data_IF_857302242049
#
_entry.id   IF_857302242049
#
_cell.length_a   1.000
_cell.length_b   1.000
_cell.length_c   1.000
_cell.angle_alpha   90.00
_cell.angle_beta   90.00
_cell.angle_gamma   90.00
#
_symmetry.space_group_name_H-M   'P 1'
#
loop_
_entity.id
_entity.type
_entity.pdbx_description
1 polymer ?
#
# COMPACT_ATOMS: atom_id res chain seq x y z
N UNK A 1 -21.06 26.41 -39.20
CA UNK A 1 -20.24 26.11 -37.89
C UNK A 1 -20.16 24.69 -37.82
N UNK A 2 -21.45 23.70 -38.10
CA UNK A 2 -21.63 22.59 -37.28
C UNK A 2 -21.04 21.22 -37.65
N UNK A 3 -20.10 21.42 -39.09
CA UNK A 3 -19.62 20.81 -39.52
C UNK A 3 -18.37 20.09 -38.79
N UNK A 4 -17.54 21.19 -37.87
CA UNK A 4 -16.34 20.99 -37.59
C UNK A 4 -16.25 20.01 -35.90
N UNK A 5 -17.54 20.32 -35.16
CA UNK A 5 -17.88 19.40 -33.94
C UNK A 5 -18.18 17.81 -34.36
N UNK A 6 -18.80 17.72 -35.73
CA UNK A 6 -19.17 16.35 -35.88
C UNK A 6 -18.39 15.55 -36.18
N UNK A 7 -16.88 16.09 -37.02
CA UNK A 7 -16.02 15.40 -37.58
C UNK A 7 -14.89 15.00 -36.68
N UNK A 8 -14.84 16.01 -35.41
CA UNK A 8 -14.15 16.13 -34.25
C UNK A 8 -14.51 14.57 -33.23
N UNK A 9 -16.09 14.66 -33.38
CA UNK A 9 -16.42 13.67 -32.23
C UNK A 9 -16.33 12.11 -32.97
N UNK A 10 -16.67 12.12 -33.78
CA UNK A 10 -15.81 10.90 -35.55
C UNK A 10 -14.56 10.65 -35.36
N UNK A 11 -13.83 11.42 -35.16
CA UNK A 11 -12.63 11.08 -35.16
C UNK A 11 -11.85 10.97 -33.56
N UNK A 12 -12.59 11.33 -32.32
CA UNK A 12 -12.65 10.99 -31.00
C UNK A 12 -12.96 9.21 -31.18
N UNK A 13 -14.56 9.06 -31.53
CA UNK A 13 -14.63 7.94 -31.49
C UNK A 13 -13.91 6.71 -32.49
N UNK A 14 -13.20 7.02 -33.26
CA UNK A 14 -12.69 6.57 -34.06
C UNK A 14 -11.26 6.30 -33.84
N UNK A 15 -11.06 7.18 -32.51
CA UNK A 15 -9.26 6.75 -31.40
C UNK A 15 -9.53 5.34 -30.94
N UNK A 16 -10.79 5.86 -30.09
CA UNK A 16 -11.63 4.86 -29.04
C UNK A 16 -11.32 3.29 -29.51
N UNK A 17 -12.10 3.38 -30.78
CA UNK A 17 -12.32 2.25 -31.99
C UNK A 17 -10.99 1.34 -31.99
N UNK A 18 -10.04 2.70 -32.21
CA UNK A 18 -8.41 2.20 -32.55
C UNK A 18 -7.65 1.44 -31.75
N UNK A 19 -8.26 2.08 -30.04
CA UNK A 19 -7.57 1.37 -29.35
C UNK A 19 -7.60 -0.11 -28.55
N UNK A 20 -8.40 -0.23 -29.44
CA UNK A 20 -9.32 -1.92 -29.35
C UNK A 20 -8.43 -2.90 -30.11
N UNK A 21 -7.20 -2.87 -30.37
CA UNK A 21 -6.03 -3.76 -30.84
C UNK A 21 -5.64 -4.58 -29.62
N UNK A 22 -6.46 -5.48 -29.51
CA UNK A 22 -5.99 -6.73 -28.33
C UNK A 22 -4.12 -7.18 -28.76
N UNK A 23 -3.44 -6.13 -28.18
CA UNK A 23 -1.71 -7.03 -28.19
C UNK A 23 -1.65 -7.65 -27.35
N UNK A 24 -1.75 -9.25 -27.35
CA UNK A 24 -1.75 -10.06 -26.91
C UNK A 24 0.03 -10.35 -26.74
N UNK A 25 0.21 -9.66 -25.81
CA UNK A 25 1.61 -9.16 -25.30
C UNK A 25 1.60 -10.56 -24.04
N UNK A 26 2.26 -11.65 -24.10
CA UNK A 26 2.14 -12.50 -23.07
C UNK A 26 3.58 -12.01 -22.11
N UNK A 27 2.82 -10.84 -21.22
CA UNK A 27 3.58 -10.94 -20.08
C UNK A 27 2.74 -12.05 -19.36
N UNK A 28 4.73 -12.75 -19.08
CA UNK A 28 4.52 -13.81 -17.89
C UNK A 28 4.09 -12.63 -16.81
N UNK A 29 3.13 -13.19 -15.69
CA UNK A 29 3.32 -11.93 -14.78
C UNK A 29 4.34 -12.63 -13.63
N UNK A 30 5.25 -11.80 -12.85
CA UNK A 30 6.40 -11.85 -11.95
C UNK A 30 5.60 -11.87 -10.66
N UNK A 31 4.51 -12.68 -10.53
CA UNK A 31 3.45 -13.03 -9.11
C UNK A 31 4.38 -13.86 -8.99
N UNK A 32 5.23 -13.18 -7.14
CA UNK A 32 5.87 -13.62 -6.44
C UNK A 32 7.13 -13.87 -6.02
N UNK A 33 8.06 -13.23 -7.14
CA UNK A 33 9.00 -12.57 -7.57
C UNK A 33 10.03 -11.19 -6.43
N UNK A 34 8.81 -11.20 -5.56
CA UNK A 34 9.60 -10.16 -4.58
C UNK A 34 9.49 -10.43 -3.55
N UNK A 35 10.48 -9.91 -2.58
CA UNK A 35 10.52 -9.76 -1.29
C UNK A 35 9.57 -8.67 -0.56
N UNK A 36 9.23 -9.03 0.82
CA UNK A 36 8.66 -8.15 1.47
C UNK A 36 7.03 -7.26 1.07
N UNK A 37 6.65 -8.64 0.41
CA UNK A 37 5.18 -8.29 0.32
C UNK A 37 4.28 -7.87 0.91
N UNK A 38 4.35 -7.56 1.72
CA UNK A 38 3.78 -7.14 3.41
C UNK A 38 3.48 -5.30 3.16
N UNK A 39 5.04 -4.65 2.27
CA UNK A 39 4.46 -3.55 1.86
C UNK A 39 3.39 -3.24 0.84
N UNK A 40 2.73 -4.29 0.06
CA UNK A 40 1.51 -4.45 -0.58
C UNK A 40 0.19 -4.08 0.02
N UNK A 41 0.13 -4.77 1.48
CA UNK A 41 -1.09 -4.38 2.09
C UNK A 41 -1.39 -3.38 2.50
N UNK A 42 -2.76 -2.60 1.91
CA UNK A 42 -3.25 -1.23 2.01
C UNK A 42 -3.33 -0.63 3.44
N UNK A 43 -2.77 0.60 3.30
CA UNK A 43 -3.09 0.71 4.98
C UNK A 43 -4.18 1.84 5.02
N UNK A 44 -4.91 1.49 6.30
CA UNK A 44 -5.96 2.64 6.47
C UNK A 44 -7.58 2.06 5.81
N UNK A 45 -8.76 2.03 7.04
CA UNK A 45 -9.93 1.80 6.33
C UNK A 45 -10.42 2.56 5.73
N UNK A 46 -9.89 4.25 5.05
CA UNK A 46 -10.66 4.66 4.19
C UNK A 46 -10.18 4.14 2.66
N UNK A 47 -8.95 4.02 2.86
CA UNK A 47 -8.30 4.05 1.66
C UNK A 47 -8.52 2.21 0.85
N UNK A 48 -8.69 1.69 1.79
CA UNK A 48 -9.06 0.52 1.64
C UNK A 48 -10.67 -0.09 1.35
N UNK A 49 -11.23 0.71 1.98
CA UNK A 49 -12.69 0.13 1.86
C UNK A 49 -13.31 1.31 0.17
N UNK A 50 -12.10 2.09 -0.22
CA UNK A 50 -12.19 2.78 -1.91
C UNK A 50 -11.56 1.80 -2.52
N UNK A 51 -11.48 0.39 -2.46
CA UNK A 51 -11.02 -0.42 -3.07
C UNK A 51 -8.89 -0.03 -3.55
N UNK A 52 -8.82 0.63 -2.53
CA UNK A 52 -7.63 1.32 -2.74
C UNK A 52 -7.08 2.40 -3.33
N UNK A 53 -8.09 2.80 -4.31
CA UNK A 53 -8.40 4.04 -4.97
C UNK A 53 -8.07 5.11 -4.65
N UNK A 54 -6.89 5.93 -3.70
CA UNK A 54 -6.76 6.47 -2.96
C UNK A 54 -5.68 7.14 -3.07
N UNK A 55 -4.55 7.39 -4.61
CA UNK A 55 -3.86 8.41 -4.99
C UNK A 55 -3.81 9.65 -4.85
N UNK A 56 -5.06 10.14 -5.75
CA UNK A 56 -5.09 10.84 -5.88
C UNK A 56 -5.94 11.93 -5.06
N UNK A 57 -6.54 11.24 -3.49
CA UNK A 57 -7.19 11.78 -2.86
C UNK A 57 -6.37 11.44 -1.23
N UNK A 58 -5.34 11.07 -1.00
CA UNK A 58 -4.66 10.95 -0.45
C UNK A 58 -4.48 12.44 0.96
N UNK A 59 -5.17 12.59 1.82
CA UNK A 59 -5.31 13.37 2.41
C UNK A 59 -5.58 13.50 4.08
N UNK A 60 -4.89 12.38 4.03
CA UNK A 60 -4.96 12.20 5.74
C UNK A 60 -3.25 11.69 5.98
N UNK A 61 -2.85 11.22 7.02
CA UNK A 61 -1.99 10.73 7.43
C UNK A 61 -1.66 9.04 6.72
N UNK A 62 -2.74 8.62 6.26
CA UNK A 62 -2.44 7.06 5.79
C UNK A 62 -1.98 7.92 4.25
N UNK A 63 -1.71 9.30 3.89
CA UNK A 63 -1.17 9.21 2.61
C UNK A 63 0.26 9.40 2.62
N UNK A 64 1.08 9.07 3.77
CA UNK A 64 2.30 8.59 3.84
C UNK A 64 2.59 7.29 3.48
N UNK A 65 1.85 6.30 3.20
CA UNK A 65 1.83 5.17 2.65
C UNK A 65 1.23 5.17 1.18
N UNK A 66 0.22 5.99 1.02
CA UNK A 66 -0.86 6.28 -0.41
C UNK A 66 0.64 7.11 -1.38
N UNK A 67 0.29 8.09 -0.98
CA UNK A 67 1.02 9.49 -1.79
C UNK A 67 1.56 10.22 -0.95
N UNK A 68 2.86 10.32 -0.45
CA UNK A 68 3.58 11.13 -0.07
C UNK A 68 3.22 12.61 -0.31
N UNK A 69 2.96 12.91 -1.54
CA UNK A 69 3.19 14.38 -1.94
C UNK A 69 1.47 15.04 -0.87
N UNK A 70 0.89 14.26 -0.86
CA UNK A 70 -0.43 14.49 -0.40
C UNK A 70 -0.16 15.03 1.64
N UNK A 71 0.68 14.68 2.35
CA UNK A 71 1.07 14.54 3.46
C UNK A 71 1.57 16.36 3.29
N UNK A 72 1.23 16.86 2.24
CA UNK A 72 1.62 18.65 1.83
C UNK A 72 0.49 19.27 2.34
N UNK A 73 0.16 18.87 1.93
CA UNK A 73 -1.44 19.28 2.32
C UNK A 73 -2.35 19.52 3.17
N UNK A 74 -1.53 18.61 4.39
CA UNK A 74 -1.95 18.91 5.48
C UNK A 74 -1.76 19.77 6.56
N UNK A 75 -2.60 20.82 6.93
CA UNK A 75 -2.55 22.04 7.41
C UNK A 75 -2.38 21.97 9.00
N UNK A 76 -2.58 21.09 9.81
CA UNK A 76 -2.38 20.23 11.43
C UNK A 76 -1.40 19.34 11.32
N UNK A 77 -1.47 18.71 12.69
CA UNK A 77 -0.74 17.80 13.32
C UNK A 77 -1.59 16.77 13.07
N UNK A 78 -0.99 15.34 12.43
CA UNK A 78 -2.12 14.22 12.43
C UNK A 78 -1.57 12.89 12.84
N UNK A 79 -1.90 12.15 13.47
CA UNK A 79 -1.46 11.36 13.74
C UNK A 79 -2.50 9.39 13.66
N UNK A 80 -2.36 8.71 12.85
CA UNK A 80 -2.98 7.62 12.41
C UNK A 80 -2.68 6.22 13.04
N UNK A 81 -3.86 5.75 13.65
CA UNK A 81 -3.11 4.41 14.26
C UNK A 81 -4.01 3.12 13.09
N UNK A 82 -3.44 2.66 12.47
CA UNK A 82 -4.37 1.29 11.93
C UNK A 82 -3.73 -0.16 12.30
N UNK A 83 -5.03 -0.95 12.43
CA UNK A 83 -4.73 -2.46 12.79
C UNK A 83 -5.71 -3.24 12.22
N UNK A 84 -5.44 -4.03 11.48
CA UNK A 84 -5.96 -5.08 10.60
C UNK A 84 -5.75 -6.83 10.51
N UNK A 85 -6.98 -7.18 11.13
CA UNK A 85 -6.37 -8.67 11.52
C UNK A 85 -6.61 -9.47 9.87
N UNK A 86 -5.44 -10.04 9.56
CA UNK A 86 -4.62 -10.38 8.24
C UNK A 86 -4.83 -11.82 7.79
N UNK A 87 -4.94 -12.24 6.66
CA UNK A 87 -4.63 -14.03 6.82
C UNK A 87 -4.18 -14.65 7.19
N UNK A 88 -4.05 -15.80 7.89
CA UNK A 88 -4.06 -17.10 8.26
C UNK A 88 -3.62 -16.26 9.74
N UNK A 89 -4.48 -15.67 10.53
CA UNK A 89 -4.34 -15.32 12.11
C UNK A 89 -3.07 -14.24 12.17
N UNK A 90 -2.15 -13.34 10.92
CA UNK A 90 -1.57 -12.47 11.08
C UNK A 90 -1.87 -10.97 11.20
N UNK A 91 -0.99 -10.45 12.03
CA UNK A 91 -2.05 -9.17 12.39
C UNK A 91 -0.96 -7.87 11.70
N UNK A 92 -1.44 -7.08 11.18
CA UNK A 92 -1.02 -6.08 10.26
C UNK A 92 -1.20 -4.54 11.05
N UNK A 93 0.09 -4.22 11.10
CA UNK A 93 -0.52 -2.42 12.05
C UNK A 93 0.51 -1.58 10.97
N UNK A 94 -0.12 -0.81 11.16
CA UNK A 94 0.73 1.04 10.69
C UNK A 94 -0.28 2.18 11.79
N UNK A 95 1.23 2.90 11.93
CA UNK A 95 1.40 3.87 12.67
C UNK A 95 2.01 4.92 12.09
N UNK A 96 1.61 6.28 11.90
CA UNK A 96 1.97 7.65 11.06
C UNK A 96 1.72 8.95 11.68
N UNK A 97 2.47 9.36 11.63
CA UNK A 97 2.64 11.05 12.24
C UNK A 97 2.99 11.99 11.34
N UNK A 98 2.39 13.09 10.96
CA UNK A 98 2.52 14.34 10.15
C UNK A 98 2.52 15.42 10.83
N UNK A 99 4.05 16.06 10.64
CA UNK A 99 4.14 17.40 11.56
C UNK A 99 4.05 18.56 10.54
N UNK A 100 2.93 19.59 10.73
CA UNK A 100 2.68 20.48 9.67
C UNK A 100 4.42 21.51 10.20
N UNK A 101 4.55 22.02 9.01
CA UNK A 101 5.85 23.50 9.42
C UNK A 101 5.45 24.47 8.88
N UNK A 102 3.75 24.28 8.18
CA UNK A 102 3.31 25.61 7.54
C UNK A 102 3.65 25.75 6.08
N UNK A 103 4.51 26.66 5.94
CA UNK A 103 4.75 26.71 4.46
C UNK A 103 6.40 26.50 3.89
N UNK A 104 7.36 25.80 4.65
CA UNK A 104 8.06 24.92 4.94
C UNK A 104 8.15 24.03 4.07
N UNK A 105 6.80 22.80 4.41
CA UNK A 105 6.50 21.75 4.27
C UNK A 105 6.10 20.81 5.35
N UNK A 106 6.04 19.59 4.96
CA UNK A 106 5.21 18.69 6.20
C UNK A 106 6.51 17.38 6.33
N UNK A 107 6.69 17.15 7.61
CA UNK A 107 7.57 15.72 8.34
C UNK A 107 6.42 14.81 8.51
N UNK A 108 7.17 13.66 7.93
CA UNK A 108 6.13 12.18 8.15
C UNK A 108 7.28 11.38 8.60
N UNK A 109 6.63 10.61 9.61
CA UNK A 109 7.27 9.57 10.33
C UNK A 109 6.27 8.66 10.21
N UNK A 110 6.43 7.13 9.77
CA UNK A 110 5.68 5.81 9.78
C UNK A 110 6.26 4.62 10.13
N UNK A 111 5.44 3.54 10.85
CA UNK A 111 6.14 2.44 11.46
C UNK A 111 4.93 1.73 10.62
N UNK A 112 5.28 0.82 9.72
CA UNK A 112 4.18 -0.77 9.02
C UNK A 112 4.92 -1.90 9.72
N UNK A 113 4.04 -2.85 10.35
CA UNK A 113 4.56 -4.27 11.19
C UNK A 113 3.80 -5.36 10.32
N UNK A 114 3.98 -6.62 9.95
CA UNK A 114 3.27 -7.84 9.65
C UNK A 114 3.97 -8.83 10.77
N UNK A 115 3.20 -9.46 11.50
CA UNK A 115 3.46 -10.01 12.40
C UNK A 115 2.63 -11.61 12.62
N UNK A 116 3.46 -12.54 13.00
CA UNK A 116 2.63 -13.74 13.58
C UNK A 116 2.95 -13.85 15.14
N UNK A 117 1.86 -14.74 15.41
CA UNK A 117 2.14 -15.46 16.35
C UNK A 117 3.11 -16.72 16.53
N UNK A 118 3.56 -17.06 17.55
CA UNK A 118 4.42 -17.78 17.88
C UNK A 118 4.14 -19.54 17.45
N UNK A 119 4.72 -20.25 16.45
CA UNK A 119 3.88 -21.07 15.95
C UNK A 119 4.98 -22.86 16.73
N UNK A 120 4.89 -23.97 17.10
CA UNK A 120 5.79 -25.01 17.20
C UNK A 120 5.86 -25.30 16.03
N UNK A 121 7.81 -25.77 16.31
CA UNK A 121 8.16 -26.61 15.52
C UNK A 121 7.57 -27.95 15.44
N UNK A 122 7.47 -28.70 14.53
CA UNK A 122 6.76 -30.16 14.33
C UNK A 122 7.29 -30.78 13.05
N UNK A 123 7.94 -32.15 13.39
CA UNK A 123 8.18 -33.23 12.24
C UNK A 123 7.70 -34.41 12.27
N UNK A 124 8.05 -35.00 11.25
CA UNK A 124 7.28 -36.01 11.54
C UNK A 124 7.29 -37.26 12.48
N UNK A 125 8.20 -37.08 13.08
CA UNK A 125 8.91 -37.78 14.37
C UNK A 125 8.17 -37.31 15.44
N UNK A 126 7.61 -36.22 15.23
CA UNK A 126 7.43 -35.31 16.50
C UNK A 126 6.12 -34.49 16.62
N UNK A 127 5.13 -34.82 16.31
CA UNK A 127 4.45 -33.86 15.54
C UNK A 127 3.16 -32.85 16.53
N UNK A 128 3.24 -33.18 17.78
CA UNK A 128 3.00 -32.24 18.96
C UNK A 128 3.91 -31.27 19.18
N UNK A 129 4.86 -30.89 18.61
CA UNK A 129 6.40 -30.20 18.75
C UNK A 129 7.34 -30.99 18.90
N UNK A 130 8.37 -30.51 18.68
CA UNK A 130 10.17 -30.66 18.59
C UNK A 130 10.31 -30.02 20.59
N UNK A 131 9.60 -28.82 21.13
CA UNK A 131 10.06 -27.91 21.63
C UNK A 131 10.50 -26.62 21.78
N UNK A 132 10.94 -26.63 20.17
CA UNK A 132 11.24 -25.20 19.57
C UNK A 132 9.98 -24.31 18.89
N UNK A 133 10.13 -23.15 19.10
CA UNK A 133 9.10 -22.35 18.32
C UNK A 133 9.54 -21.70 17.42
N UNK A 134 8.50 -20.76 16.43
CA UNK A 134 9.13 -20.30 15.10
C UNK A 134 7.82 -19.14 14.90
N UNK A 135 8.71 -17.76 14.69
CA UNK A 135 7.49 -16.92 14.20
C UNK A 135 8.29 -16.12 12.95
N UNK A 136 7.09 -15.26 12.13
CA UNK A 136 7.83 -14.04 11.52
C UNK A 136 6.95 -13.03 11.78
N UNK A 137 8.27 -11.89 11.45
CA UNK A 137 7.82 -10.60 11.63
C UNK A 137 8.38 -9.74 10.54
N UNK A 138 7.70 -8.57 9.90
CA UNK A 138 8.18 -7.59 8.65
C UNK A 138 8.06 -6.38 9.46
N UNK A 139 8.90 -5.48 9.25
CA UNK A 139 8.66 -4.02 10.07
C UNK A 139 9.37 -3.32 8.62
N UNK A 140 8.66 -1.94 8.82
CA UNK A 140 9.02 -0.50 7.75
C UNK A 140 8.95 0.53 8.42
N UNK A 141 10.29 0.96 8.67
CA UNK A 141 9.97 2.21 9.54
C UNK A 141 10.27 3.28 7.89
N UNK A 142 9.94 4.44 8.31
CA UNK A 142 9.88 5.59 7.01
C UNK A 142 9.82 7.14 7.66
N UNK A 143 11.24 8.12 7.09
CA UNK A 143 10.73 8.93 7.31
C UNK A 143 10.88 10.24 5.88
N UNK A 144 9.59 11.18 6.09
CA UNK A 144 8.89 11.50 5.01
C UNK A 144 9.16 13.08 4.90
N UNK A 145 9.33 13.65 3.54
CA UNK A 145 8.89 15.21 3.40
C UNK A 145 8.31 14.91 2.52
N UNK A 146 7.16 16.52 2.46
CA UNK A 146 6.53 16.94 1.17
C UNK A 146 6.49 18.83 1.12
N UNK A 147 6.35 18.77 0.10
CA UNK A 147 5.97 20.72 -0.03
C UNK A 147 5.21 21.24 -0.71
N UNK A 148 4.10 21.85 -1.03
CA UNK A 148 3.43 22.68 -1.74
C UNK A 148 4.29 23.84 -2.57
N UNK A 149 4.57 23.31 -4.13
CA UNK A 149 5.16 24.23 -4.87
C UNK A 149 4.51 25.30 -5.65
N UNK A 150 3.34 25.13 -5.88
CA UNK A 150 1.98 26.38 -5.71
C UNK A 150 0.73 25.67 -5.08
N UNK A 151 -0.09 26.64 -5.01
CA UNK A 151 -1.46 26.10 -4.36
C UNK A 151 -2.10 25.08 -5.40
N UNK A 152 -1.80 24.30 -6.51
CA UNK A 152 -2.01 23.43 -7.04
C UNK A 152 -1.03 22.04 -7.13
N UNK A 153 -0.13 22.17 -7.12
CA UNK A 153 1.08 21.46 -7.07
C UNK A 153 1.96 20.79 -5.84
N UNK A 154 1.83 19.51 -5.39
CA UNK A 154 2.97 19.06 -4.26
C UNK A 154 3.94 18.00 -4.85
N UNK A 155 4.84 17.92 -4.36
CA UNK A 155 5.72 16.50 -3.99
C UNK A 155 6.31 16.34 -2.66
N UNK A 156 6.23 15.27 -2.68
CA UNK A 156 7.05 14.75 -1.57
C UNK A 156 8.02 13.60 -1.89
N UNK A 157 8.80 13.16 -0.86
CA UNK A 157 10.16 11.82 -1.09
C UNK A 157 9.73 11.29 0.16
N UNK A 158 9.73 10.14 0.26
CA UNK A 158 10.02 8.81 1.85
C UNK A 158 11.24 8.22 1.50
N UNK A 159 11.74 7.84 2.21
CA UNK A 159 13.15 7.13 2.48
C UNK A 159 12.46 6.10 3.81
N UNK A 160 12.80 4.35 3.47
CA UNK A 160 12.24 3.85 3.98
C UNK A 160 13.88 2.77 4.07
N UNK A 161 13.08 1.96 5.58
CA UNK A 161 14.60 1.04 6.47
C UNK A 161 13.52 -0.07 6.61
N UNK A 162 13.61 -1.40 5.62
CA UNK A 162 12.80 -2.41 4.84
C UNK A 162 13.46 -4.03 5.92
N UNK A 163 12.63 -4.71 6.84
CA UNK A 163 13.55 -5.70 7.69
C UNK A 163 12.37 -6.82 7.35
N UNK A 164 12.63 -8.03 7.07
CA UNK A 164 12.17 -9.32 7.40
C UNK A 164 12.73 -10.31 8.26
N UNK A 165 12.31 -10.89 8.95
CA UNK A 165 12.75 -11.91 9.75
C UNK A 165 11.56 -13.29 9.75
N UNK A 166 12.60 -14.45 9.85
CA UNK A 166 11.38 -15.74 9.78
C UNK A 166 12.49 -16.54 10.59
N UNK A 167 12.19 -17.10 12.01
CA UNK A 167 12.91 -18.29 12.64
C UNK A 167 14.14 -17.46 13.32
N UNK A 168 15.35 -17.89 12.29
CA UNK A 168 16.61 -17.68 12.71
C UNK A 168 17.30 -16.75 11.29
N UNK A 169 16.29 -16.74 10.71
CA UNK A 169 17.00 -16.40 9.23
C UNK A 169 16.29 -14.20 9.05
N UNK A 170 16.91 -13.35 8.42
CA UNK A 170 17.03 -12.25 8.53
C UNK A 170 16.93 -11.36 7.16
N UNK A 171 16.69 -10.42 6.32
CA UNK A 171 16.78 -9.65 5.30
C UNK A 171 16.81 -8.05 5.61
N UNK A 172 17.20 -7.10 5.05
CA UNK A 172 16.65 -5.92 5.24
C UNK A 172 17.07 -4.69 3.48
N UNK A 173 16.56 -4.17 3.88
CA UNK A 173 16.56 -3.21 2.22
C UNK A 173 16.08 -1.86 2.98
N UNK A 174 16.81 -1.19 1.85
CA UNK A 174 16.45 0.44 1.86
C UNK A 174 15.58 0.97 0.80
N UNK A 175 14.52 1.75 0.44
CA UNK A 175 13.98 2.07 -0.18
C UNK A 175 13.18 3.64 -0.14
N UNK A 176 13.02 4.02 -1.69
CA UNK A 176 12.46 5.38 -1.59
C UNK A 176 11.52 5.29 -2.56
N UNK A 177 10.43 6.23 -1.51
CA UNK A 177 9.26 6.51 -2.84
C UNK A 177 9.28 8.11 -3.27
N UNK A 178 8.67 8.38 -3.90
CA UNK A 178 8.13 9.54 -4.50
C UNK A 178 6.47 9.92 -4.77
N UNK A 179 5.98 11.05 -4.72
CA UNK A 179 4.64 10.95 -4.70
C UNK A 179 4.85 12.60 -5.16
N UNK A 180 3.54 12.65 -5.72
CA UNK A 180 3.14 13.71 -6.23
C UNK A 180 1.45 14.12 -6.39
N UNK A 181 1.16 15.59 -6.28
CA UNK A 181 -0.72 15.34 -6.54
C UNK A 181 -0.78 17.01 -7.07
N UNK A 182 -1.90 16.68 -8.14
CA UNK A 182 -1.96 18.00 -8.66
C UNK A 182 -3.42 18.75 -9.23
N UNK A 183 -3.80 19.49 -8.19
CA UNK A 183 -5.34 19.47 -8.42
C UNK A 183 -5.72 20.82 -9.30
N UNK A 184 -6.79 20.57 -10.05
CA UNK A 184 -7.21 21.28 -11.08
C UNK A 184 -8.55 22.34 -11.13
N UNK A 185 -9.01 22.81 -11.79
CA UNK A 185 -10.41 23.32 -11.62
C UNK A 185 -11.79 22.24 -12.60
N UNK A 186 -10.49 21.36 -12.98
CA UNK A 186 -12.05 20.84 -13.85
C UNK A 186 -12.63 19.78 -12.87
N UNK A 187 -13.92 19.33 -13.55
CA UNK A 187 -15.02 19.05 -12.52
C UNK A 187 -15.13 19.09 -11.49
N UNK A 188 -15.04 20.39 -10.86
CA UNK A 188 -15.10 21.14 -9.51
C UNK A 188 -14.33 20.91 -8.90
N UNK A 189 -12.57 20.67 -8.96
CA UNK A 189 -11.54 20.35 -7.87
C UNK A 189 -11.08 19.10 -8.42
N UNK A 190 -11.22 18.25 -9.50
CA UNK A 190 -10.19 17.15 -9.81
C UNK A 190 -8.72 16.81 -9.38
N UNK A 191 -8.06 16.19 -8.48
CA UNK A 191 -7.02 15.76 -8.19
C UNK A 191 -6.03 14.76 -8.83
N UNK A 192 -5.19 14.48 -9.45
CA UNK A 192 -4.43 14.16 -10.07
C UNK A 192 -3.09 13.37 -9.40
N UNK A 193 -3.30 12.70 -8.90
CA UNK A 193 -2.19 11.59 -8.37
C UNK A 193 -0.85 10.69 -8.81
N UNK A 194 0.29 10.94 -8.61
CA UNK A 194 1.22 10.51 -8.97
C UNK A 194 2.15 9.52 -8.27
N UNK A 195 2.37 8.08 -7.74
CA UNK A 195 3.36 7.74 -6.89
C UNK A 195 4.22 7.07 -7.71
N UNK A 196 5.86 6.45 -7.05
CA UNK A 196 6.60 5.37 -7.31
C UNK A 196 6.69 5.04 -5.58
N UNK A 197 6.63 4.04 -5.35
CA UNK A 197 6.87 3.51 -4.46
C UNK A 197 7.59 2.17 -4.38
N UNK A 198 8.34 2.01 -3.03
CA UNK A 198 9.49 0.88 -2.58
C UNK A 198 10.60 0.42 -3.64
N UNK A 199 10.81 1.92 -4.62
CA UNK A 199 12.38 1.66 -5.46
C UNK A 199 13.42 1.92 -4.38
N UNK A 200 14.23 0.55 -4.49
CA UNK A 200 15.13 0.09 -3.60
C UNK A 200 16.27 -1.03 -3.79
N UNK A 201 16.78 -1.24 -2.69
CA UNK A 201 18.34 -2.20 -2.61
C UNK A 201 16.95 -3.94 -2.31
N UNK A 202 17.72 -5.03 -3.22
CA UNK A 202 17.31 -6.36 -3.01
C UNK A 202 17.34 -6.89 -1.54
N UNK A 203 17.03 -7.75 -1.29
CA UNK A 203 16.64 -8.20 0.26
C UNK A 203 17.29 -9.86 -0.71
N UNK A 204 18.14 -10.55 0.63
CA UNK A 204 18.82 -11.80 0.80
C UNK A 204 18.30 -12.24 2.23
N UNK A 205 17.79 -13.23 2.19
CA UNK A 205 17.71 -13.56 3.59
C UNK A 205 19.24 -14.40 4.05
N UNK A 206 19.48 -13.96 5.26
CA UNK A 206 20.42 -14.42 5.91
C UNK A 206 20.74 -15.13 7.27
N UNK A 207 21.28 -16.21 8.06
CA UNK A 207 21.08 -16.27 9.21
C UNK A 207 21.56 -17.71 9.75
N UNK A 208 21.33 -18.27 10.46
CA UNK A 208 22.08 -19.82 11.08
C UNK A 208 21.64 -20.95 10.39
N UNK A 209 20.46 -20.98 10.04
CA UNK A 209 19.85 -21.96 8.91
C UNK A 209 20.21 -22.42 7.44
N UNK A 210 20.76 -21.17 7.16
CA UNK A 210 22.05 -21.69 5.94
C UNK A 210 23.21 -22.62 6.75
N UNK A 211 23.57 -22.56 7.83
CA UNK A 211 24.87 -22.77 7.92
C UNK A 211 24.88 -24.25 8.29
N UNK A 212 25.68 -25.17 7.49
CA UNK A 212 26.35 -26.58 7.69
C UNK A 212 27.32 -26.74 8.04
N UNK A 213 27.49 -27.88 8.35
CA UNK A 213 29.10 -28.76 8.56
C UNK A 213 29.11 -29.60 7.86
N UNK A 214 29.90 -29.90 6.35
CA UNK A 214 29.82 -30.62 5.21
C UNK A 214 31.59 -31.29 5.51
N UNK A 215 31.94 -32.37 5.11
CA UNK A 215 33.08 -32.90 4.73
C UNK A 215 33.26 -32.69 3.13
N UNK A 216 34.66 -31.75 2.63
CA UNK A 216 34.56 -31.70 1.50
C UNK A 216 34.74 -32.55 0.51
N UNK A 217 35.53 -33.45 0.77
CA UNK A 217 35.81 -34.94 0.15
C UNK A 217 35.88 -36.02 1.13
N UNK A 218 34.81 -36.71 0.30
CA UNK A 218 34.68 -38.06 1.68
C UNK A 218 35.26 -39.29 1.26
N UNK A 219 35.95 -39.22 0.00
CA UNK A 219 36.77 -40.20 -0.59
C UNK A 219 38.61 -39.89 0.31
N UNK A 220 38.70 -38.82 0.76
CA UNK A 220 39.92 -38.62 1.16
C UNK A 220 40.31 -39.12 2.83
N UNK A 221 40.98 -39.93 2.97
CA UNK A 221 41.67 -39.90 4.23
C UNK A 221 42.38 -39.03 5.53
N UNK A 222 41.80 -38.65 6.38
CA UNK A 222 42.19 -37.45 7.48
C UNK A 222 41.50 -36.40 6.65
N UNK A 223 40.47 -36.03 5.68
CA UNK A 223 39.71 -34.68 5.47
C UNK A 223 38.92 -34.40 6.64
N UNK A 224 38.88 -33.23 6.91
CA UNK A 224 37.91 -32.30 7.83
C UNK A 224 36.64 -32.70 7.62
N UNK A 225 36.02 -33.38 8.64
CA UNK A 225 34.47 -33.69 8.51
C UNK A 225 33.39 -32.41 9.46
N UNK A 226 34.00 -31.63 9.66
CA UNK A 226 33.03 -30.15 10.15
C UNK A 226 33.75 -29.05 9.37
N UNK A 227 33.57 -28.59 8.25
CA UNK A 227 34.38 -27.73 7.52
C UNK A 227 32.70 -26.76 7.36
N UNK A 228 32.76 -25.27 7.90
CA UNK A 228 31.57 -24.49 8.24
C UNK A 228 31.41 -23.81 6.29
N UNK A 229 29.90 -24.37 6.24
CA UNK A 229 29.60 -23.68 4.84
C UNK A 229 28.38 -23.30 4.91
N UNK A 230 27.87 -22.24 4.30
CA UNK A 230 26.66 -21.37 4.11
C UNK A 230 26.02 -21.71 2.87
N UNK A 231 24.72 -22.48 2.66
CA UNK A 231 23.88 -22.39 1.32
C UNK A 231 23.96 -20.58 1.48
N UNK A 232 24.17 -20.33 0.12
CA UNK A 232 23.88 -18.86 -0.53
C UNK A 232 22.24 -19.14 -1.10
N UNK A 233 21.54 -18.25 -0.58
CA UNK A 233 20.84 -17.53 -1.06
C UNK A 233 20.60 -16.69 -2.33
N UNK A 234 18.87 -16.90 -2.54
CA UNK A 234 18.97 -15.95 -3.95
C UNK A 234 18.96 -14.25 -3.17
N UNK A 235 18.85 -13.40 -3.98
CA UNK A 235 17.88 -11.85 -3.70
C UNK A 235 16.82 -11.15 -4.25
N UNK A 236 15.92 -11.13 -3.67
CA UNK A 236 14.69 -10.71 -4.89
C UNK A 236 14.48 -9.42 -4.05
N UNK A 237 13.76 -8.65 -5.39
CA UNK A 237 13.63 -7.37 -5.44
C UNK A 237 12.34 -6.77 -4.66
N UNK A 238 12.44 -5.34 -4.24
CA UNK A 238 11.25 -5.11 -3.67
C UNK A 238 10.09 -4.74 -4.39
N UNK A 239 8.94 -4.97 -4.04
CA UNK A 239 7.89 -4.65 -4.78
C UNK A 239 7.08 -3.14 -5.54
N UNK A 240 8.21 -3.08 -5.92
CA UNK A 240 8.41 -1.86 -7.06
C UNK A 240 7.07 -1.26 -7.59
N UNK A 241 6.37 -0.45 -7.31
CA UNK A 241 4.71 0.16 -7.56
C UNK A 241 4.93 1.60 -8.45
N UNK A 242 4.22 1.40 -9.37
CA UNK A 242 3.93 3.13 -9.99
C UNK A 242 2.02 2.97 -9.73
N UNK A 243 2.01 4.17 -9.06
CA UNK A 243 0.50 4.11 -8.87
C UNK A 243 -0.10 5.65 -9.84
N UNK A 244 -1.23 5.69 -10.81
CA UNK A 244 -1.28 7.16 -11.15
C UNK A 244 -3.16 6.70 -10.72
N UNK A 245 -3.48 8.19 -9.70
CA UNK A 245 -5.04 8.36 -9.40
C UNK A 245 -5.83 9.83 -10.01
N UNK A 246 -7.03 9.38 -10.03
CA UNK A 246 -7.64 10.56 -10.43
C UNK A 246 -8.70 10.43 -8.73
N UNK A 247 -9.27 11.60 -8.58
CA UNK A 247 -10.00 11.95 -7.42
C UNK A 247 -10.72 12.66 -8.07
N UNK A 248 -12.58 12.79 -8.32
CA UNK A 248 -13.18 13.83 -8.22
C UNK A 248 -14.60 14.03 -7.06
N UNK A 249 -14.62 15.32 -6.84
CA UNK A 249 -15.23 15.39 -5.80
C UNK A 249 -17.32 15.88 -6.98
N UNK A 250 -17.43 14.68 -7.03
CA UNK A 250 -18.46 14.37 -8.32
C UNK A 250 -19.72 15.60 -7.78
N UNK A 251 -19.92 16.08 -6.31
CA UNK A 251 -20.75 16.56 -6.10
C UNK A 251 -20.81 16.74 -4.62
N UNK A 252 -20.99 18.68 -4.41
CA UNK A 252 -20.59 18.92 -3.38
C UNK A 252 -22.09 20.00 -2.88
N UNK A 253 -22.90 19.62 -1.70
CA UNK A 253 -23.61 20.57 -1.29
C UNK A 253 -23.13 20.90 0.22
N UNK A 254 -23.96 21.87 0.93
CA UNK A 254 -23.75 21.69 2.42
C UNK A 254 -23.55 20.80 3.30
N UNK A 255 -24.52 20.22 2.86
CA UNK A 255 -24.85 18.82 3.99
C UNK A 255 -23.73 17.57 3.49
N UNK A 256 -23.62 17.78 1.85
CA UNK A 256 -23.46 16.45 1.57
C UNK A 256 -22.62 16.69 0.17
N UNK A 257 -21.42 15.23 0.72
CA UNK A 257 -20.36 15.47 -0.25
C UNK A 257 -20.14 13.86 -1.14
N UNK A 258 -19.92 13.67 -2.44
CA UNK A 258 -19.70 12.68 -3.27
C UNK A 258 -18.47 12.88 -3.52
N UNK A 259 -17.35 11.66 -3.27
CA UNK A 259 -16.25 11.77 -3.90
C UNK A 259 -15.89 10.41 -4.57
N UNK A 260 -15.82 10.67 -6.33
CA UNK A 260 -15.15 9.12 -6.92
C UNK A 260 -13.91 9.10 -7.36
N UNK A 261 -13.29 8.28 -6.90
CA UNK A 261 -11.58 8.14 -7.42
C UNK A 261 -11.71 6.50 -7.94
N UNK A 262 -10.95 6.84 -8.72
CA UNK A 262 -9.88 5.96 -9.81
C UNK A 262 -8.42 5.77 -9.97
N UNK A 263 -7.87 4.27 -9.85
CA UNK A 263 -6.61 4.09 -9.34
C UNK A 263 -6.15 3.21 -10.47
N UNK A 264 -4.78 3.49 -11.52
CA UNK A 264 -4.32 2.64 -12.38
C UNK A 264 -3.04 2.02 -11.31
N UNK A 265 -2.95 0.67 -11.54
CA UNK A 265 -1.45 -0.40 -10.84
C UNK A 265 -0.69 -0.55 -11.74
N UNK A 266 0.36 -0.59 -11.09
CA UNK A 266 1.47 -0.93 -12.64
C UNK A 266 2.27 -1.58 -11.56
N UNK A 267 2.43 -2.69 -10.80
CA UNK A 267 3.40 -3.17 -9.85
C UNK A 267 4.43 -4.07 -11.16
N UNK A 268 5.48 -4.36 -10.32
CA UNK A 268 6.91 -5.37 -10.82
C UNK A 268 6.80 -6.97 -10.58
N UNK A 269 5.77 -6.88 -10.19
CA UNK A 269 5.46 -8.41 -10.08
C UNK A 269 4.07 -8.83 -10.04
N UNK A 270 3.19 -8.25 -10.45
CA UNK A 270 1.95 -8.45 -11.01
C UNK A 270 1.49 -8.08 -12.30
N UNK A 271 0.35 -8.44 -12.59
CA UNK A 271 -0.30 -7.65 -13.96
C UNK A 271 -1.17 -6.12 -13.34
N UNK A 272 -1.02 -5.77 -14.47
CA UNK A 272 -2.22 -4.04 -13.87
C UNK A 272 -3.11 -4.32 -13.98
N UNK A 273 -3.45 -3.60 -12.94
CA UNK A 273 -5.09 -3.65 -12.87
C UNK A 273 -5.19 -1.85 -12.51
N UNK A 274 -6.87 -1.64 -12.05
CA UNK A 274 -7.37 -0.47 -12.07
C UNK A 274 -8.03 -0.56 -10.45
N UNK A 275 -8.19 0.31 -9.61
CA UNK A 275 -8.73 0.41 -8.17
C UNK A 275 -9.96 1.14 -9.08
N UNK A 276 -11.02 1.13 -8.37
CA UNK A 276 -12.43 2.30 -8.32
C UNK A 276 -12.75 2.33 -6.94
N UNK A 277 -13.49 3.47 -6.52
CA UNK A 277 -14.36 3.88 -5.13
C UNK A 277 -14.99 5.01 -5.29
N UNK A 278 -16.08 5.01 -4.05
CA UNK A 278 -16.74 6.35 -3.85
C UNK A 278 -17.10 6.32 -2.54
N UNK A 279 -17.14 7.33 -2.06
CA UNK A 279 -17.10 8.01 -1.06
C UNK A 279 -18.59 9.19 -1.27
N UNK A 280 -19.29 8.68 -0.22
CA UNK A 280 -20.50 9.57 0.32
C UNK A 280 -19.92 10.21 2.09
N UNK A 281 -19.89 11.84 2.13
CA UNK A 281 -19.66 12.10 3.41
C UNK A 281 -21.19 13.13 3.67
N UNK A 282 -21.26 13.02 4.79
CA UNK A 282 -23.00 13.65 4.93
C UNK A 282 -22.11 14.67 6.58
N UNK A 283 -22.12 15.60 6.12
CA UNK A 283 -22.71 16.89 7.38
C UNK A 283 -20.43 16.82 7.80
N UNK A 284 -19.68 16.52 7.07
CA UNK A 284 -17.77 15.79 7.74
C UNK A 284 -18.08 15.00 8.89
N UNK A 285 -19.67 14.39 9.24
CA UNK A 285 -19.84 13.33 10.41
C UNK A 285 -19.94 12.13 10.41
N UNK A 286 -20.31 12.10 9.83
CA UNK A 286 -20.51 10.38 8.73
C UNK A 286 -20.33 10.03 7.59
N UNK A 287 -19.27 8.92 7.24
CA UNK A 287 -18.63 9.07 5.85
C UNK A 287 -19.08 7.39 5.16
N UNK A 288 -19.60 6.75 4.07
CA UNK A 288 -20.04 5.71 3.96
C UNK A 288 -19.21 5.32 2.70
N UNK A 289 -18.03 4.32 2.47
CA UNK A 289 -17.19 4.10 1.60
C UNK A 289 -17.80 3.14 0.62
N UNK A 290 -17.42 2.65 -0.83
CA UNK A 290 -17.46 1.38 -1.13
C UNK A 290 -16.29 1.56 -2.27
N UNK A 291 -15.85 0.44 -2.22
CA UNK A 291 -14.69 0.59 -3.60
C UNK A 291 -14.63 -1.36 -4.58
N UNK A 292 -13.69 -1.06 -5.65
CA UNK A 292 -13.31 -2.03 -5.74
C UNK A 292 -12.02 -2.17 -6.35
N UNK A 293 -11.38 -3.14 -5.43
CA UNK A 293 -10.05 -3.09 -6.50
C UNK A 293 -9.88 -4.50 -7.38
N UNK A 294 -8.13 -4.28 -8.22
CA UNK A 294 -8.02 -5.17 -8.98
C UNK A 294 -9.07 -5.43 -9.93
N UNK A 295 -9.53 -4.18 -10.77
CA UNK A 295 -10.49 -4.39 -11.69
C UNK A 295 -9.27 -4.83 -12.82
N UNK A 296 -9.89 -5.91 -13.84
CA UNK A 296 -9.05 -6.60 -15.12
C UNK A 296 -7.81 -7.17 -14.80
N UNK A 297 -7.16 -7.68 -13.04
CA UNK A 297 -6.70 -8.16 -13.01
C UNK A 297 -6.88 -10.19 -13.51
N UNK A 298 -6.12 -10.52 -14.22
CA UNK A 298 -6.28 -12.08 -14.46
C UNK A 298 -6.43 -13.05 -12.75
N UNK A 299 -7.25 -13.56 -12.49
CA UNK A 299 -7.10 -14.61 -11.42
C UNK A 299 -7.08 -13.92 -10.20
N UNK A 300 -7.88 -12.62 -10.54
CA UNK A 300 -8.49 -11.93 -9.09
C UNK A 300 -9.37 -12.80 -8.12
N UNK A 301 -8.94 -12.78 -7.01
CA UNK A 301 -9.93 -13.12 -5.97
C UNK A 301 -10.72 -12.25 -4.69
N UNK A 302 -11.80 -12.39 -5.02
CA UNK A 302 -12.60 -11.16 -3.76
C UNK A 302 -12.54 -9.75 -4.85
N UNK A 303 -12.49 -8.64 -4.34
CA UNK A 303 -12.39 -7.33 -4.89
C UNK A 303 -13.48 -5.99 -3.90
N UNK A 304 -14.39 -6.57 -3.67
CA UNK A 304 -15.58 -5.59 -2.91
C UNK A 304 -15.16 -5.05 -1.24
N UNK A 305 -14.71 -4.05 -1.11
CA UNK A 305 -14.75 -3.26 -0.13
C UNK A 305 -15.56 -2.19 0.27
N UNK A 306 -15.79 -1.98 1.48
CA UNK A 306 -16.89 -1.80 1.85
C UNK A 306 -16.49 -1.33 3.32
N UNK A 307 -16.82 0.26 3.70
CA UNK A 307 -16.28 0.75 4.83
C UNK A 307 -16.92 2.47 5.58
N UNK A 308 -17.00 2.70 6.94
CA UNK A 308 -17.87 3.43 7.37
C UNK A 308 -17.05 4.38 8.11
N UNK A 309 -17.30 5.91 8.59
CA UNK A 309 -16.60 6.40 9.36
C UNK A 309 -17.29 7.16 10.21
N UNK A 310 -16.65 7.95 11.33
CA UNK A 310 -16.94 8.84 11.83
C UNK A 310 -16.17 10.09 12.62
N UNK A 311 -16.55 10.82 12.44
CA UNK A 311 -15.55 12.63 12.97
C UNK A 311 -16.03 13.04 13.85
N UNK A 312 -15.49 13.21 15.34
CA UNK A 312 -15.59 14.22 16.22
C UNK A 312 -15.64 15.76 15.66
N UNK A 313 -15.73 16.16 14.65
CA UNK A 313 -15.81 17.93 14.06
C UNK A 313 -16.76 18.55 14.86
N UNK A 314 -17.89 17.95 15.60
CA UNK A 314 -18.92 18.63 16.22
C UNK A 314 -18.82 18.31 18.09
N UNK A 315 -17.87 17.60 18.23
CA UNK A 315 -18.07 17.77 19.82
C UNK A 315 -16.47 17.62 20.59
N UNK A 316 -15.69 17.80 19.68
CA UNK A 316 -14.49 18.68 20.38
C UNK A 316 -13.74 19.95 19.71
N UNK A 317 -13.39 21.25 20.43
CA UNK A 317 -13.14 21.80 19.65
C UNK A 317 -11.51 22.41 19.21
N UNK A 318 -10.72 21.34 20.01
CA UNK A 318 -9.74 21.89 19.33
C UNK A 318 -9.07 20.37 19.10
N UNK A 319 -9.11 19.17 18.59
CA UNK A 319 -8.94 18.10 18.02
C UNK A 319 -10.16 17.35 17.20
N UNK A 320 -9.56 17.02 16.50
CA UNK A 320 -10.51 16.08 15.74
C UNK A 320 -10.75 14.46 16.01
N UNK A 321 -11.03 13.62 15.82
CA UNK A 321 -10.98 12.61 16.08
C UNK A 321 -11.65 11.80 15.06
N UNK A 322 -11.17 10.53 14.19
CA UNK A 322 -12.02 9.71 13.20
C UNK A 322 -11.55 8.25 13.48
N UNK A 323 -12.65 7.69 13.73
CA UNK A 323 -12.58 6.65 13.62
C UNK A 323 -12.97 5.77 12.67
N UNK A 324 -12.57 4.64 11.62
CA UNK A 324 -12.56 4.23 10.72
C UNK A 324 -12.84 2.80 10.21
N UNK A 325 -13.82 2.01 9.84
CA UNK A 325 -13.84 0.18 9.90
C UNK A 325 -13.99 0.13 8.31
N UNK A 326 -13.89 -0.91 7.88
CA UNK A 326 -13.38 -1.72 6.36
C UNK A 326 -13.61 -3.19 6.42
N UNK A 327 -14.57 -3.72 5.44
CA UNK A 327 -14.78 -5.38 5.36
C UNK A 327 -14.37 -5.27 3.69
N UNK A 328 -13.26 -6.06 3.88
CA UNK A 328 -12.93 -6.53 2.65
C UNK A 328 -12.97 -7.53 2.06
N UNK A 329 -13.68 -8.40 1.04
CA UNK A 329 -13.84 -9.32 0.66
C UNK A 329 -12.43 -10.19 -0.18
N UNK A 330 -12.01 -11.18 0.31
CA UNK A 330 -10.93 -11.79 -0.33
C UNK A 330 -10.92 -13.15 -0.97
N UNK A 331 -12.88 -13.38 -0.87
CA UNK A 331 -12.74 -14.81 -1.69
C UNK A 331 -12.62 -15.93 -1.33
N UNK A 332 -11.43 -17.06 -1.43
CA UNK A 332 -11.27 -18.20 -1.09
C UNK A 332 -10.53 -18.07 0.38
N UNK A 333 -10.09 -16.71 0.44
CA UNK A 333 -9.57 -16.28 1.55
C UNK A 333 -10.72 -15.64 2.53
N UNK A 334 -10.16 -16.46 3.76
CA UNK A 334 -11.23 -15.49 4.51
C UNK A 334 -11.37 -13.98 4.27
N UNK A 335 -12.73 -12.95 4.92
CA UNK A 335 -12.68 -11.52 4.63
C UNK A 335 -11.75 -10.85 5.64
N UNK A 336 -11.24 -10.01 5.47
CA UNK A 336 -10.31 -9.49 6.03
C UNK A 336 -11.22 -7.86 6.79
N UNK A 337 -10.62 -7.30 8.19
CA UNK A 337 -11.03 -6.34 8.89
C UNK A 337 -10.41 -5.54 8.92
N UNK A 338 -10.28 -3.98 8.77
CA UNK A 338 -9.73 -3.18 9.08
C UNK A 338 -10.67 -2.12 10.56
N UNK A 339 -9.51 -1.14 11.43
CA UNK A 339 -9.76 -0.44 12.15
C UNK A 339 -8.79 0.91 11.75
N UNK A 340 -9.01 2.02 11.83
CA UNK A 340 -8.72 3.42 11.91
C UNK A 340 -8.62 4.36 12.75
N UNK A 341 -7.85 4.50 13.49
CA UNK A 341 -7.87 5.80 14.50
C UNK A 341 -6.97 6.90 14.11
N UNK A 342 -7.82 7.91 13.54
CA UNK A 342 -7.11 9.10 13.20
C UNK A 342 -7.60 10.49 14.14
N UNK A 343 -6.13 11.07 14.43
CA UNK A 343 -6.20 12.51 15.64
C UNK A 343 -5.40 13.63 14.83
N UNK A 344 -5.93 14.46 14.72
CA UNK A 344 -5.71 15.78 14.00
C UNK A 344 -5.91 17.11 15.11
N UNK A 345 -4.81 18.15 15.53
CA UNK A 345 -4.74 18.70 16.63
C UNK A 345 -3.66 19.60 16.26
#
# INVERSE_FOLDING_TARGET
MLNFTRVAILLLILIIISVNQKLYSQNVSKVGTTAASFLEIGVGAPANAMGGAFVGRANDASALYWNVGGIATLDRYEAILVHTTWIADTKFDFAGLVISLGTFGNFGLSFTSLSMEDMKVRTVEQPDGTGENFSASDISVALSFARKFTDRFSIGITAKYIKQSIWHMSSSAFAIDAGTLFKTDLLGGMTIGAVMSNFGTPMRLDGRDTRYFIRVDDTKQGSNERIPTNIELDSWDLPLHFQIGVSVPAYQLDDYKITISADAQVPNNDYRSLNFGAEFSFMDFISLRGGYNSLFLDDSEGGLSLGAGVNSNMLLSTAVVNFDYTYRDFGKLKNVHSFSLGIRF
#
